data_IF_139872940163
#
_entry.id   IF_139872940163
#
_cell.length_a   1.000
_cell.length_b   1.000
_cell.length_c   1.000
_cell.angle_alpha   90.00
_cell.angle_beta   90.00
_cell.angle_gamma   90.00
#
_symmetry.space_group_name_H-M   'P 1'
#
loop_
_entity.id
_entity.type
_entity.pdbx_description
1 polymer ?
#
# COMPACT_ATOMS: atom_id res chain seq x y z
N UNK A 1 4.35 -25.49 33.07
CA UNK A 1 5.50 -24.48 32.91
C UNK A 1 4.84 -23.43 32.42
N UNK A 2 4.31 -22.24 32.19
CA UNK A 2 3.67 -21.16 31.36
C UNK A 2 4.75 -20.82 30.56
N UNK A 3 4.39 -20.57 29.16
CA UNK A 3 5.31 -19.84 28.39
C UNK A 3 4.57 -18.81 28.10
N UNK A 4 4.55 -17.85 28.13
CA UNK A 4 4.17 -16.25 27.34
C UNK A 4 4.69 -16.10 25.94
N UNK A 5 4.16 -16.11 25.26
CA UNK A 5 4.34 -15.41 23.61
C UNK A 5 3.15 -15.03 22.98
N UNK A 6 2.97 -13.84 23.38
CA UNK A 6 1.75 -12.76 22.66
C UNK A 6 2.96 -11.36 23.16
N UNK A 7 2.93 -10.57 22.30
CA UNK A 7 3.01 -9.50 22.22
C UNK A 7 4.25 -8.93 21.58
N UNK A 8 3.82 -8.53 20.09
CA UNK A 8 4.48 -7.15 19.13
C UNK A 8 3.70 -7.51 17.77
N UNK A 9 2.64 -6.36 17.33
CA UNK A 9 3.00 -4.97 17.34
C UNK A 9 1.86 -4.19 17.13
N UNK A 10 1.52 -3.19 18.06
CA UNK A 10 0.31 -2.69 18.06
C UNK A 10 1.24 -1.10 18.59
N UNK A 11 1.69 -0.24 18.01
CA UNK A 11 1.91 0.98 18.24
C UNK A 11 2.09 2.26 17.16
N UNK A 12 0.87 2.89 17.08
CA UNK A 12 1.02 3.77 16.70
C UNK A 12 -0.39 4.38 17.08
N UNK A 13 -0.57 5.29 18.43
CA UNK A 13 -1.65 6.24 18.41
C UNK A 13 -1.03 7.86 18.04
N UNK A 14 -1.36 8.06 17.11
CA UNK A 14 -0.60 9.60 16.72
C UNK A 14 -0.94 10.43 18.44
N UNK A 15 -0.37 11.37 19.12
CA UNK A 15 -1.16 12.34 19.69
C UNK A 15 -0.99 13.51 18.45
N UNK A 16 -1.82 14.03 18.97
CA UNK A 16 -2.63 15.56 18.21
C UNK A 16 -4.48 16.05 18.54
N UNK A 17 -4.42 16.26 19.88
CA UNK A 17 -5.66 17.78 19.60
C UNK A 17 -5.16 18.13 21.10
N UNK A 18 -4.55 19.28 21.11
CA UNK A 18 -4.57 20.58 22.02
C UNK A 18 -4.58 21.90 20.85
N UNK A 19 -6.12 22.24 21.06
CA UNK A 19 -6.48 23.32 20.49
C UNK A 19 -6.70 24.34 21.55
N UNK A 20 -6.20 25.29 21.68
CA UNK A 20 -6.47 26.43 22.68
C UNK A 20 -8.05 27.29 22.55
N UNK A 21 -9.33 27.26 22.87
CA UNK A 21 -10.05 28.26 22.63
C UNK A 21 -9.70 30.13 22.42
N UNK A 22 -10.29 30.50 21.89
CA UNK A 22 -10.92 31.94 21.53
C UNK A 22 -11.80 31.94 21.86
N UNK A 23 -12.46 33.42 22.76
CA UNK A 23 -13.86 33.31 22.49
C UNK A 23 -14.43 34.31 21.79
N UNK A 24 -16.04 34.25 21.96
CA UNK A 24 -17.23 35.12 21.54
C UNK A 24 -16.68 36.57 20.99
N UNK A 25 -17.22 36.95 19.87
CA UNK A 25 -17.45 38.04 19.64
C UNK A 25 -19.41 38.43 19.24
N UNK A 26 -20.05 38.22 19.87
CA UNK A 26 -21.70 38.67 18.98
C UNK A 26 -21.71 40.22 18.83
N UNK A 27 -21.70 40.58 17.76
CA UNK A 27 -22.87 41.84 17.61
C UNK A 27 -23.73 41.73 16.45
N UNK A 28 -24.60 41.35 16.13
CA UNK A 28 -25.76 41.56 15.16
C UNK A 28 -26.01 43.06 15.29
N UNK A 29 -25.94 43.63 14.26
CA UNK A 29 -26.31 44.97 14.15
C UNK A 29 -26.98 45.31 12.68
N UNK A 30 -27.99 45.66 12.83
CA UNK A 30 -28.32 45.36 11.28
C UNK A 30 -29.11 47.43 11.04
N UNK A 31 -28.92 47.60 10.03
CA UNK A 31 -28.97 49.08 9.46
C UNK A 31 -28.66 49.34 7.88
N UNK A 32 -29.36 49.34 7.10
CA UNK A 32 -29.31 50.25 5.89
C UNK A 32 -29.82 51.43 5.94
N UNK A 33 -29.68 52.82 5.36
CA UNK A 33 -30.42 53.18 4.31
C UNK A 33 -29.10 53.74 3.71
N UNK A 34 -30.00 53.91 2.14
CA UNK A 34 -29.50 55.22 1.16
C UNK A 34 -28.30 55.77 0.66
N UNK A 35 -27.97 55.69 -0.46
CA UNK A 35 -27.47 57.12 -1.51
C UNK A 35 -26.24 57.01 -2.00
N UNK A 36 -27.13 57.27 -3.20
CA UNK A 36 -26.34 57.82 -4.28
C UNK A 36 -25.60 56.78 -5.44
N UNK A 37 -26.34 57.04 -6.49
CA UNK A 37 -25.55 56.96 -7.87
C UNK A 37 -24.73 58.78 -8.45
N UNK A 38 -23.23 58.92 -9.07
CA UNK A 38 -23.77 58.41 -10.22
C UNK A 38 -22.14 58.19 -11.26
N UNK A 39 -22.17 57.63 -12.44
CA UNK A 39 -21.22 58.18 -13.69
C UNK A 39 -20.18 57.12 -14.08
N UNK A 40 -20.58 56.11 -14.94
CA UNK A 40 -19.49 55.54 -15.87
C UNK A 40 -18.40 56.22 -16.28
N UNK A 41 -17.35 55.46 -15.47
CA UNK A 41 -16.37 55.72 -16.45
C UNK A 41 -15.53 54.51 -17.19
N UNK A 42 -15.69 54.85 -18.99
CA UNK A 42 -15.09 53.78 -19.75
C UNK A 42 -13.88 53.95 -19.73
N UNK A 43 -13.87 52.35 -18.86
CA UNK A 43 -11.99 52.21 -18.91
C UNK A 43 -11.53 51.43 -20.05
N UNK A 44 -11.32 51.97 -20.99
CA UNK A 44 -10.23 50.92 -21.92
C UNK A 44 -9.32 50.25 -21.58
N UNK A 45 -10.05 48.59 -21.90
CA UNK A 45 -9.05 47.63 -21.32
C UNK A 45 -8.09 47.09 -22.33
N UNK A 46 -6.89 47.17 -21.47
CA UNK A 46 -5.98 46.90 -22.87
C UNK A 46 -5.83 45.29 -22.62
N UNK A 47 -6.16 44.31 -23.57
CA UNK A 47 -6.12 43.06 -23.72
C UNK A 47 -4.86 42.79 -23.54
N UNK A 48 -4.38 42.16 -22.46
CA UNK A 48 -2.81 41.33 -22.40
C UNK A 48 -3.31 39.79 -23.07
N UNK A 49 -2.35 39.04 -24.02
CA UNK A 49 -2.35 38.14 -24.56
C UNK A 49 -2.62 37.10 -23.37
N UNK A 50 -3.49 36.13 -23.24
CA UNK A 50 -3.64 35.15 -22.28
C UNK A 50 -3.02 34.07 -22.65
N UNK A 51 -1.70 33.67 -21.74
CA UNK A 51 -1.00 32.62 -22.05
C UNK A 51 -1.58 31.65 -22.08
N UNK A 52 -1.80 30.78 -22.85
CA UNK A 52 -2.07 29.47 -23.13
C UNK A 52 -1.51 28.77 -22.09
N UNK A 53 -1.84 28.30 -21.18
CA UNK A 53 -1.35 27.03 -20.36
C UNK A 53 -1.20 26.29 -21.05
N UNK A 54 0.19 25.63 -21.03
CA UNK A 54 0.90 24.52 -21.98
C UNK A 54 0.17 23.34 -20.94
N UNK A 55 -0.19 21.91 -21.77
CA UNK A 55 -0.84 20.74 -21.24
C UNK A 55 0.12 20.58 -20.27
N UNK A 56 0.35 20.61 -18.84
CA UNK A 56 1.01 19.76 -17.85
C UNK A 56 0.84 18.24 -18.44
N UNK A 57 1.25 17.87 -19.12
CA UNK A 57 1.52 16.34 -19.28
C UNK A 57 1.64 15.87 -18.22
N UNK A 58 0.50 15.13 -17.50
CA UNK A 58 0.37 14.08 -16.70
C UNK A 58 1.07 12.81 -17.10
N UNK A 59 2.26 12.58 -16.34
CA UNK A 59 2.81 11.68 -16.61
C UNK A 59 2.07 10.94 -15.91
N UNK A 60 1.00 10.07 -15.85
CA UNK A 60 0.17 9.54 -15.32
C UNK A 60 1.17 7.93 -14.47
N UNK A 61 2.07 8.16 -13.08
CA UNK A 61 2.76 7.64 -12.87
C UNK A 61 2.19 5.83 -12.57
N UNK A 62 2.66 4.86 -13.66
CA UNK A 62 2.11 3.80 -13.98
C UNK A 62 2.65 3.01 -12.29
N UNK A 63 1.60 2.49 -11.75
CA UNK A 63 2.21 1.66 -10.51
C UNK A 63 2.58 0.30 -10.83
N UNK A 64 3.44 -0.05 -10.19
CA UNK A 64 4.15 -1.62 -10.80
C UNK A 64 3.26 -2.48 -10.12
N UNK A 65 3.68 -3.58 -10.07
CA UNK A 65 3.20 -4.61 -9.58
C UNK A 65 3.63 -5.85 -8.77
N UNK A 66 2.79 -6.13 -7.99
CA UNK A 66 3.10 -6.97 -7.37
C UNK A 66 2.28 -8.51 -8.09
N UNK A 67 3.56 -9.37 -8.42
CA UNK A 67 3.78 -10.40 -9.13
C UNK A 67 4.10 -12.19 -8.23
N UNK A 68 3.25 -12.79 -8.20
CA UNK A 68 3.65 -14.01 -7.54
C UNK A 68 3.51 -15.01 -8.29
N UNK A 69 4.48 -15.42 -8.87
CA UNK A 69 4.83 -16.89 -9.95
C UNK A 69 4.82 -18.24 -9.24
N UNK A 70 4.28 -18.80 -9.21
CA UNK A 70 4.08 -20.19 -9.26
C UNK A 70 5.22 -21.49 -10.09
N UNK A 71 6.33 -21.57 -9.77
CA UNK A 71 7.02 -22.87 -10.61
C UNK A 71 7.39 -24.02 -9.57
N UNK A 72 6.03 -24.30 -8.55
CA UNK A 72 6.21 -25.29 -8.09
C UNK A 72 5.47 -26.51 -8.75
N UNK A 73 5.45 -27.59 -9.12
CA UNK A 73 4.76 -28.86 -9.34
C UNK A 73 3.25 -28.91 -8.79
N UNK A 74 2.68 -28.04 -7.90
CA UNK A 74 1.74 -28.20 -7.23
C UNK A 74 0.95 -26.74 -7.19
N UNK A 75 -0.28 -26.53 -7.23
CA UNK A 75 -1.05 -25.24 -7.25
C UNK A 75 -0.81 -24.42 -5.90
N UNK A 76 -0.79 -23.34 -5.67
CA UNK A 76 -0.91 -22.49 -4.30
C UNK A 76 -2.06 -21.53 -4.93
N UNK A 77 -2.60 -21.26 -3.30
CA UNK A 77 -3.35 -20.40 -3.25
C UNK A 77 -3.38 -18.93 -2.25
N UNK A 78 -3.81 -17.82 -3.00
CA UNK A 78 -3.67 -16.94 -2.94
C UNK A 78 -4.46 -15.85 -2.20
N UNK A 79 -4.28 -14.63 -1.31
CA UNK A 79 -5.08 -13.61 -0.93
C UNK A 79 -4.64 -12.65 -0.56
N UNK A 80 -5.21 -11.48 -1.57
CA UNK A 80 -4.67 -9.96 -1.25
C UNK A 80 -5.18 -9.78 -0.12
N UNK A 81 -4.81 -9.30 1.13
CA UNK A 81 -5.10 -8.94 2.22
C UNK A 81 -5.33 -7.31 2.41
N UNK A 82 -5.68 -6.61 2.93
CA UNK A 82 -5.66 -5.14 3.41
C UNK A 82 -6.56 -4.99 4.02
N UNK A 83 -7.53 -4.26 4.59
CA UNK A 83 -8.68 -3.91 5.51
C UNK A 83 -9.76 -5.04 4.83
N UNK A 84 -9.75 -5.50 3.64
CA UNK A 84 -10.82 -6.23 3.73
C UNK A 84 -9.56 -7.15 2.56
N UNK A 85 -10.21 -8.89 2.61
CA UNK A 85 -9.57 -9.97 2.28
C UNK A 85 -10.46 -10.17 1.65
N UNK A 86 -9.64 -10.23 -0.07
CA UNK A 86 -9.82 -10.46 -1.74
C UNK A 86 -10.52 -11.89 -1.37
N UNK A 87 -11.14 -12.54 -2.68
CA UNK A 87 -11.50 -14.14 -2.60
C UNK A 87 -10.19 -14.71 -3.04
N UNK A 88 -9.98 -15.66 -2.27
CA UNK A 88 -9.04 -17.24 -3.07
C UNK A 88 -9.03 -16.99 -4.54
N UNK A 89 -7.71 -16.89 -4.50
CA UNK A 89 -7.14 -17.10 -6.38
C UNK A 89 -6.04 -18.52 -6.58
N UNK A 90 -6.49 -19.20 -7.07
CA UNK A 90 -5.81 -20.65 -6.86
C UNK A 90 -4.13 -20.43 -8.42
N UNK A 91 -3.65 -20.31 -8.22
CA UNK A 91 -2.31 -20.21 -9.05
C UNK A 91 -2.00 -21.69 -9.27
N UNK A 92 -2.27 -22.45 -10.34
CA UNK A 92 -1.89 -23.59 -11.24
C UNK A 92 -0.34 -23.68 -11.01
N UNK A 93 -0.10 -24.41 -11.46
CA UNK A 93 1.59 -24.84 -11.85
C UNK A 93 1.91 -23.75 -13.17
N UNK A 94 3.21 -23.27 -13.05
CA UNK A 94 3.52 -22.53 -14.20
C UNK A 94 3.00 -21.32 -14.65
N UNK A 95 1.73 -21.00 -13.39
CA UNK A 95 1.23 -19.76 -13.56
C UNK A 95 1.55 -18.78 -12.62
N UNK A 96 1.23 -17.65 -12.85
CA UNK A 96 1.14 -16.31 -12.24
C UNK A 96 0.24 -15.54 -11.49
N UNK A 97 -0.48 -15.23 -10.08
CA UNK A 97 -0.90 -14.02 -9.72
C UNK A 97 -0.60 -12.70 -10.11
N UNK A 98 -0.95 -11.66 -10.26
CA UNK A 98 -0.72 -10.61 -10.38
C UNK A 98 -1.82 -9.18 -10.24
N UNK A 99 -1.42 -8.29 -9.35
CA UNK A 99 -1.80 -7.45 -8.78
C UNK A 99 -0.63 -5.86 -9.10
N UNK A 100 -1.74 -4.93 -9.55
CA UNK A 100 -1.24 -3.39 -9.18
C UNK A 100 -0.92 -3.19 -7.25
N UNK A 101 0.12 -2.56 -7.66
CA UNK A 101 0.26 -1.78 -6.14
C UNK A 101 -1.27 -0.81 -5.73
N UNK A 102 -1.81 -0.86 -4.36
CA UNK A 102 -2.72 -0.41 -4.36
C UNK A 102 -2.14 0.34 -2.62
N UNK A 103 -2.44 1.12 -2.20
CA UNK A 103 -2.35 1.62 -0.89
C UNK A 103 -3.62 1.29 -0.28
N UNK A 104 -3.90 1.24 1.25
CA UNK A 104 -5.00 0.17 1.75
C UNK A 104 -5.24 1.51 2.96
N UNK A 105 -6.03 2.49 3.12
CA UNK A 105 -5.76 3.54 3.93
C UNK A 105 -6.16 3.22 5.84
N UNK A 106 -6.75 1.96 6.09
CA UNK A 106 -7.42 1.62 7.06
C UNK A 106 -6.19 0.82 7.78
N UNK A 107 -5.98 -0.18 7.29
CA UNK A 107 -4.30 -1.27 7.61
C UNK A 107 -2.57 -0.72 7.44
N UNK A 108 -3.05 0.06 6.15
CA UNK A 108 -1.29 0.99 6.03
C UNK A 108 -0.67 0.36 4.91
N UNK A 109 -1.21 -1.25 4.31
CA UNK A 109 -0.46 -1.89 3.71
C UNK A 109 -1.70 -2.94 3.10
N UNK A 110 -0.35 -3.99 2.11
CA UNK A 110 -1.13 -5.20 1.96
C UNK A 110 0.10 -6.45 2.09
N UNK A 111 -1.34 -7.52 2.67
CA UNK A 111 0.06 -8.94 2.50
C UNK A 111 -0.71 -9.53 1.70
N UNK A 112 0.34 -9.89 0.69
CA UNK A 112 -0.80 -11.67 0.14
C UNK A 112 0.41 -12.63 1.01
N UNK A 113 -0.82 -13.10 0.95
CA UNK A 113 -0.67 -14.65 1.45
C UNK A 113 -0.90 -15.70 0.75
N UNK A 114 -0.37 -16.50 0.88
CA UNK A 114 0.00 -17.33 0.09
C UNK A 114 -0.02 -19.01 1.01
N UNK A 115 -0.26 -19.98 0.56
CA UNK A 115 -0.66 -21.20 1.07
C UNK A 115 -0.11 -22.62 0.15
N UNK A 116 0.37 -23.63 -0.03
CA UNK A 116 -0.29 -24.66 -0.46
C UNK A 116 -1.29 -25.79 -0.19
N UNK A 117 -2.09 -25.34 0.59
CA UNK A 117 -3.44 -25.82 1.15
C UNK A 117 -4.91 -24.99 0.80
N UNK A 118 -5.83 -25.47 0.33
CA UNK A 118 -7.16 -24.49 -0.29
C UNK A 118 -7.64 -24.71 0.71
N UNK A 119 -7.96 -22.75 1.12
CA UNK A 119 -8.52 -22.00 2.25
C UNK A 119 -7.49 -22.07 3.55
N UNK A 120 -6.29 -22.23 2.92
CA UNK A 120 -5.39 -22.35 4.01
C UNK A 120 -4.78 -21.13 5.04
N UNK A 121 -5.76 -19.70 4.46
CA UNK A 121 -6.43 -17.96 5.07
C UNK A 121 -6.58 -18.84 6.58
N UNK A 122 -7.68 -19.83 6.62
CA UNK A 122 -8.59 -19.71 7.67
C UNK A 122 -8.52 -21.15 8.82
N UNK A 123 -7.46 -21.78 7.97
CA UNK A 123 -6.93 -23.03 9.40
C UNK A 123 -5.98 -23.57 9.53
N UNK A 124 -5.00 -22.18 9.72
CA UNK A 124 -3.91 -22.25 10.00
C UNK A 124 -2.75 -23.01 9.35
N UNK A 125 -2.75 -22.72 8.31
CA UNK A 125 -2.45 -23.86 7.39
C UNK A 125 -0.62 -22.99 7.08
N UNK A 126 0.38 -23.25 7.47
CA UNK A 126 1.61 -22.67 6.68
C UNK A 126 1.63 -21.40 5.53
N UNK A 127 2.36 -20.30 5.51
CA UNK A 127 1.50 -19.51 4.70
C UNK A 127 3.15 -18.57 4.59
N UNK A 128 3.02 -18.03 3.34
CA UNK A 128 4.17 -17.23 2.70
C UNK A 128 3.59 -15.60 2.88
N UNK A 129 4.19 -15.01 2.99
CA UNK A 129 3.77 -12.89 3.31
C UNK A 129 4.31 -12.69 2.35
N UNK A 130 4.04 -12.07 1.47
CA UNK A 130 4.81 -11.20 0.89
C UNK A 130 3.65 -9.94 0.66
N UNK A 131 4.49 -8.77 1.95
CA UNK A 131 3.81 -7.99 1.99
C UNK A 131 4.82 -6.42 1.72
N UNK A 132 3.59 -5.31 1.22
CA UNK A 132 4.62 -4.27 0.69
C UNK A 132 3.40 -3.15 1.30
N UNK A 133 3.51 -1.83 1.11
CA UNK A 133 3.37 -0.67 1.68
C UNK A 133 3.46 0.75 0.75
N UNK A 134 3.11 1.53 0.00
CA UNK A 134 3.02 2.63 -0.70
C UNK A 134 3.30 4.07 0.16
N UNK A 135 3.88 4.61 0.01
CA UNK A 135 4.39 5.68 0.42
C UNK A 135 5.19 6.68 -0.21
N UNK A 136 4.70 8.07 -0.34
CA UNK A 136 5.58 8.85 -0.87
C UNK A 136 6.36 8.33 -2.47
N UNK A 137 5.46 7.53 -3.69
CA UNK A 137 6.29 7.00 -4.68
C UNK A 137 6.92 5.86 -4.71
N UNK A 138 6.94 5.15 -3.40
CA UNK A 138 7.90 4.41 -2.80
C UNK A 138 6.86 2.93 -2.54
N UNK A 139 7.67 1.69 -3.04
CA UNK A 139 7.25 0.80 -2.01
C UNK A 139 7.74 0.08 -0.92
N UNK A 140 7.58 0.35 0.23
CA UNK A 140 7.89 -0.77 0.93
C UNK A 140 7.92 -2.32 1.24
N UNK A 141 8.44 -3.21 1.14
CA UNK A 141 8.29 -4.21 1.31
C UNK A 141 8.93 -5.16 1.86
N UNK A 142 8.55 -6.47 2.99
CA UNK A 142 9.03 -7.79 3.26
C UNK A 142 8.48 -9.12 2.96
N UNK A 143 9.42 -9.92 2.85
CA UNK A 143 8.46 -11.36 3.35
C UNK A 143 8.99 -12.21 4.04
N UNK A 144 8.29 -12.84 4.58
CA UNK A 144 7.99 -13.20 5.86
C UNK A 144 6.97 -14.71 5.80
N UNK A 145 7.17 -15.73 6.85
CA UNK A 145 6.30 -16.79 7.07
C UNK A 145 5.58 -16.70 8.34
N UNK A 146 4.41 -17.34 8.18
CA UNK A 146 3.73 -17.64 10.01
C UNK A 146 3.04 -19.02 9.50
N UNK A 147 2.71 -19.73 10.72
CA UNK A 147 2.48 -21.06 11.18
C UNK A 147 3.36 -21.93 10.48
N UNK A 148 4.67 -21.72 10.40
CA UNK A 148 5.53 -22.72 9.22
C UNK A 148 6.04 -22.35 7.94
N UNK A 149 6.57 -23.40 7.90
CA UNK A 149 7.37 -22.90 6.36
C UNK A 149 6.69 -23.84 4.86
N UNK A 150 5.86 -23.39 4.66
CA UNK A 150 5.59 -23.78 3.44
C UNK A 150 6.17 -24.17 2.34
N UNK A 151 6.94 -23.58 1.99
CA UNK A 151 7.85 -24.14 0.40
C UNK A 151 9.17 -24.71 1.09
N UNK A 152 9.56 -25.23 2.71
CA UNK A 152 10.59 -25.85 2.89
C UNK A 152 10.94 -26.92 1.96
N UNK A 153 12.32 -26.72 1.56
CA UNK A 153 12.87 -27.51 0.89
C UNK A 153 12.46 -26.88 -1.21
N UNK A 154 12.56 -25.88 -1.27
CA UNK A 154 12.01 -25.07 -2.57
C UNK A 154 12.48 -23.90 -1.95
N UNK A 155 13.09 -23.39 -3.56
CA UNK A 155 13.56 -22.04 -3.39
C UNK A 155 12.23 -20.63 -3.49
N UNK A 156 12.52 -19.84 -2.53
CA UNK A 156 11.51 -18.54 -2.63
C UNK A 156 12.67 -17.58 -3.00
N UNK A 157 12.49 -16.48 -3.43
CA UNK A 157 12.88 -15.23 -3.80
C UNK A 157 11.91 -13.97 -4.69
N UNK A 158 12.40 -13.21 -4.10
CA UNK A 158 11.87 -11.84 -3.93
C UNK A 158 12.37 -10.41 -4.84
N UNK A 159 12.26 -10.69 -6.11
CA UNK A 159 13.42 -9.70 -6.64
C UNK A 159 12.57 -8.67 -8.03
N UNK A 160 13.08 -7.42 -7.94
CA UNK A 160 13.80 -7.21 -7.70
C UNK A 160 14.35 -6.75 -6.13
N UNK A 161 15.39 -6.89 -5.82
CA UNK A 161 15.55 -6.35 -4.25
C UNK A 161 17.72 -6.10 -3.96
N UNK A 162 17.38 -4.88 -3.08
CA UNK A 162 18.87 -5.10 -2.92
C UNK A 162 19.45 -4.91 -1.51
N UNK A 163 19.49 -5.77 -0.05
CA UNK A 163 20.60 -7.07 -0.54
C UNK A 163 19.56 -7.42 -1.23
N UNK A 164 19.65 -8.95 -1.97
CA UNK A 164 18.76 -10.03 -2.44
C UNK A 164 17.93 -10.59 -1.23
N UNK A 165 16.19 -11.01 -1.48
CA UNK A 165 15.77 -11.33 -0.66
C UNK A 165 15.59 -12.61 -1.33
N UNK A 166 16.39 -14.12 -1.06
CA UNK A 166 16.52 -15.22 -1.03
C UNK A 166 16.44 -16.73 -0.66
N UNK A 167 15.50 -17.17 -0.37
CA UNK A 167 15.62 -18.27 0.58
C UNK A 167 15.57 -19.97 0.02
N UNK A 168 17.03 -19.87 0.17
CA UNK A 168 17.62 -20.78 -1.09
C UNK A 168 16.45 -22.76 -0.33
N UNK A 169 16.55 -22.66 0.97
CA UNK A 169 15.19 -23.81 1.58
C UNK A 169 13.87 -23.73 1.71
N UNK A 170 13.79 -22.32 1.29
CA UNK A 170 12.34 -21.89 1.08
C UNK A 170 11.91 -21.60 2.58
N UNK A 171 12.56 -21.23 3.54
CA UNK A 171 13.04 -21.05 5.58
C UNK A 171 13.71 -19.44 5.09
N UNK A 172 13.23 -18.88 5.71
CA UNK A 172 13.16 -17.21 5.96
C UNK A 172 14.53 -17.26 6.75
N UNK A 173 15.10 -16.27 6.84
CA UNK A 173 16.56 -15.94 7.70
C UNK A 173 15.47 -15.52 8.90
N UNK A 174 16.60 -15.30 10.23
CA UNK A 174 16.18 -14.91 11.56
C UNK A 174 15.93 -13.43 11.03
N UNK A 175 14.70 -12.50 11.38
CA UNK A 175 14.24 -11.23 11.84
C UNK A 175 13.43 -11.04 10.04
N UNK A 176 13.29 -9.70 10.65
CA UNK A 176 12.51 -9.12 9.26
C UNK A 176 13.46 -8.51 8.33
N UNK A 177 13.17 -8.27 7.31
CA UNK A 177 14.24 -8.24 6.14
C UNK A 177 13.21 -7.25 4.90
N UNK A 178 13.22 -6.09 5.79
CA UNK A 178 11.97 -4.87 4.93
C UNK A 178 13.02 -4.23 3.58
N UNK A 179 12.53 -4.12 2.95
CA UNK A 179 13.21 -3.52 1.52
C UNK A 179 12.55 -2.39 0.62
N UNK A 180 12.90 -1.47 -0.21
CA UNK A 180 12.51 0.01 -0.47
C UNK A 180 12.39 -0.24 -1.70
N UNK A 181 11.89 0.19 -2.73
CA UNK A 181 12.53 0.56 -4.61
C UNK A 181 10.91 1.52 -4.74
N UNK A 182 11.19 2.34 -6.07
CA UNK A 182 10.15 3.23 -6.67
C UNK A 182 9.10 2.50 -6.79
N UNK A 183 8.20 2.73 -6.35
CA UNK A 183 6.31 1.99 -6.42
C UNK A 183 5.79 1.91 -7.87
N UNK A 184 6.82 2.15 -9.01
CA UNK A 184 6.74 2.50 -10.68
C UNK A 184 7.51 1.09 -11.12
N UNK A 185 8.11 0.56 -9.98
CA UNK A 185 8.59 -1.08 -10.60
C UNK A 185 8.08 -1.99 -10.18
N UNK A 186 8.03 -3.34 -11.19
CA UNK A 186 7.50 -4.33 -10.64
C UNK A 186 8.29 -4.97 -9.40
N UNK A 187 7.84 -6.16 -8.50
CA UNK A 187 8.02 -6.90 -7.57
C UNK A 187 7.70 -8.52 -8.17
N UNK A 188 8.59 -9.30 -8.00
CA UNK A 188 8.19 -10.87 -8.40
C UNK A 188 8.61 -11.85 -7.43
N UNK A 189 7.97 -12.35 -6.59
CA UNK A 189 7.95 -13.34 -5.96
C UNK A 189 7.99 -14.45 -6.94
N UNK A 190 9.20 -15.86 -6.58
CA UNK A 190 9.09 -16.73 -7.56
C UNK A 190 9.12 -17.72 -6.03
N UNK A 191 8.07 -18.53 -6.68
CA UNK A 191 8.12 -20.08 -5.86
C UNK A 191 8.42 -21.19 -6.60
N UNK A 192 9.42 -21.65 -5.54
CA UNK A 192 9.96 -22.96 -6.46
C UNK A 192 10.29 -22.91 -7.75
#
# INVERSE_FOLDING_TARGET
MKSYFLLSILAFRALALYVPSTQDVDIYDDHIPYGAFPSSSSSSASMAPVATPSPLVDHGSHAGRAIVVNACKFPVYIWSVGSTVRAETTIASGARFTETFRHDVKSGGIALKIATVQGGLYNSSPQTIFAYNIKEGQVWYDLSDVFGDPFKGHQVSLLPSSPEISWRDGIPPKGSEVRVQPSTRDLTLTLC
#
